data_IF_293993008154
#
_entry.id   IF_293993008154
#
_cell.length_a   1.000
_cell.length_b   1.000
_cell.length_c   1.000
_cell.angle_alpha   90.00
_cell.angle_beta   90.00
_cell.angle_gamma   90.00
#
_symmetry.space_group_name_H-M   'P 1'
#
loop_
_entity.id
_entity.type
_entity.pdbx_description
1 polymer ?
#
# COMPACT_ATOMS: atom_id res chain seq x y z
N UNK A 1 1.95 12.66 -11.82
CA UNK A 1 0.84 12.55 -11.17
C UNK A 1 -0.24 13.23 -11.35
N UNK A 2 0.18 14.74 -11.26
CA UNK A 2 -0.75 16.29 -11.72
C UNK A 2 -0.87 16.04 -13.42
N UNK A 3 0.06 14.93 -14.12
CA UNK A 3 -0.30 14.69 -15.33
C UNK A 3 -0.74 13.97 -16.06
N UNK A 4 -1.70 13.01 -15.20
CA UNK A 4 -2.68 11.75 -15.35
C UNK A 4 -3.71 12.27 -16.05
N UNK A 5 -4.53 11.37 -16.88
CA UNK A 5 -5.64 11.95 -17.54
C UNK A 5 -6.81 10.89 -17.86
N UNK A 6 -7.68 10.74 -18.32
CA UNK A 6 -8.82 10.03 -17.87
C UNK A 6 -8.23 8.56 -18.17
N UNK A 7 -7.78 9.22 -19.51
CA UNK A 7 -7.48 8.10 -20.00
C UNK A 7 -6.01 7.02 -19.25
N UNK A 8 -5.75 7.30 -18.76
CA UNK A 8 -4.45 7.14 -17.56
C UNK A 8 -4.76 5.12 -17.47
N UNK A 9 -6.29 5.11 -16.99
CA UNK A 9 -6.72 4.04 -16.37
C UNK A 9 -7.94 3.39 -17.12
N UNK A 10 -8.04 2.23 -17.65
CA UNK A 10 -9.09 1.56 -18.07
C UNK A 10 -9.56 0.13 -17.23
N UNK A 11 -11.43 0.01 -16.98
CA UNK A 11 -11.35 -0.79 -16.95
C UNK A 11 -11.80 -1.97 -17.44
N UNK A 12 -11.18 -3.01 -16.92
CA UNK A 12 -10.83 -4.29 -17.64
C UNK A 12 -11.97 -5.59 -16.75
N UNK A 13 -12.28 -6.44 -17.71
CA UNK A 13 -12.49 -7.86 -16.57
C UNK A 13 -11.75 -9.18 -17.04
N UNK A 14 -11.84 -9.65 -15.97
CA UNK A 14 -10.76 -10.80 -15.97
C UNK A 14 -11.87 -12.12 -16.71
N UNK A 15 -11.08 -12.49 -18.45
CA UNK A 15 -12.06 -13.68 -19.13
C UNK A 15 -13.11 -14.81 -17.99
N UNK A 16 -11.65 -15.34 -17.01
CA UNK A 16 -12.08 -16.70 -16.45
C UNK A 16 -13.23 -16.67 -14.91
N UNK A 17 -12.64 -15.36 -14.42
CA UNK A 17 -13.13 -14.97 -13.11
C UNK A 17 -14.93 -14.63 -13.21
N UNK A 18 -14.59 -13.39 -14.32
CA UNK A 18 -15.83 -12.18 -14.44
C UNK A 18 -15.63 -11.20 -13.63
N UNK A 19 -14.37 -11.21 -12.71
CA UNK A 19 -13.69 -10.23 -11.97
C UNK A 19 -13.77 -9.03 -12.51
N UNK A 20 -13.90 -7.36 -12.46
CA UNK A 20 -14.17 -6.55 -12.93
C UNK A 20 -12.51 -5.71 -11.94
N UNK A 21 -11.50 -5.36 -12.91
CA UNK A 21 -10.80 -4.60 -12.65
C UNK A 21 -10.01 -3.10 -12.94
N UNK A 22 -9.88 -2.21 -12.40
CA UNK A 22 -9.31 -1.40 -13.21
C UNK A 22 -7.76 -1.39 -12.89
N UNK A 23 -7.27 -1.22 -13.79
CA UNK A 23 -5.36 -1.16 -14.71
C UNK A 23 -5.04 0.28 -14.89
N UNK A 24 -3.94 0.89 -14.54
CA UNK A 24 -2.68 1.64 -15.16
C UNK A 24 -2.42 1.50 -16.59
N UNK A 25 -3.19 1.47 -17.75
CA UNK A 25 -2.32 1.71 -19.16
C UNK A 25 -1.01 2.64 -18.88
N UNK A 26 0.13 2.43 -19.51
CA UNK A 26 1.38 2.70 -19.75
C UNK A 26 1.68 3.47 -20.70
N UNK A 27 1.38 4.75 -20.75
CA UNK A 27 1.56 5.43 -22.31
C UNK A 27 3.17 4.56 -22.91
N UNK A 28 3.57 4.50 -24.09
CA UNK A 28 4.19 3.90 -24.52
C UNK A 28 5.32 4.59 -25.55
N UNK A 29 4.93 6.07 -25.12
CA UNK A 29 5.42 7.16 -25.95
C UNK A 29 6.63 8.09 -24.67
N UNK A 30 7.09 7.80 -23.70
CA UNK A 30 8.41 8.60 -22.64
C UNK A 30 9.46 7.32 -22.74
N UNK A 31 9.54 6.22 -23.29
CA UNK A 31 10.60 5.74 -23.80
C UNK A 31 11.93 6.36 -24.36
N UNK A 32 11.95 7.45 -23.98
CA UNK A 32 13.07 8.64 -24.39
C UNK A 32 14.10 9.16 -22.86
N UNK A 33 14.44 8.08 -21.68
CA UNK A 33 15.50 8.02 -21.21
C UNK A 33 15.88 7.21 -20.65
N UNK A 34 17.41 6.56 -20.97
CA UNK A 34 18.73 6.15 -20.15
C UNK A 34 18.13 4.61 -19.65
N UNK A 35 18.67 3.56 -20.29
CA UNK A 35 18.97 2.35 -19.30
C UNK A 35 18.45 2.02 -18.00
N UNK A 36 18.17 0.54 -17.74
CA UNK A 36 17.74 -0.21 -16.73
C UNK A 36 16.60 0.28 -15.54
N UNK A 37 15.62 1.17 -15.96
CA UNK A 37 14.38 0.87 -15.35
C UNK A 37 13.35 0.12 -15.61
N UNK A 38 13.05 -0.72 -15.35
CA UNK A 38 11.86 -1.85 -15.93
C UNK A 38 10.48 -1.20 -15.30
N UNK A 39 10.34 0.01 -15.87
CA UNK A 39 8.74 0.37 -15.80
C UNK A 39 7.47 -0.35 -16.28
N UNK A 40 7.59 -1.68 -15.35
CA UNK A 40 7.08 -2.63 -15.67
C UNK A 40 5.58 -2.84 -15.07
N UNK A 41 5.32 -2.33 -13.75
CA UNK A 41 4.54 -2.21 -12.85
C UNK A 41 3.07 -1.44 -12.87
N UNK A 42 2.38 -1.87 -13.92
CA UNK A 42 1.10 -1.67 -13.98
C UNK A 42 0.53 -2.31 -12.84
N UNK A 43 -0.33 -1.20 -12.10
CA UNK A 43 -0.86 -1.19 -10.86
C UNK A 43 -2.39 -1.83 -11.63
N UNK A 44 -3.20 -2.64 -10.69
CA UNK A 44 -4.18 -3.19 -10.72
C UNK A 44 -5.17 -3.20 -9.49
N UNK A 45 -6.07 -2.19 -9.84
CA UNK A 45 -7.07 -2.39 -8.39
C UNK A 45 -8.40 -3.60 -8.65
N UNK A 46 -8.30 -4.58 -8.37
CA UNK A 46 -9.12 -5.36 -8.34
C UNK A 46 -10.77 -4.93 -7.93
N UNK A 47 -12.06 -5.93 -8.56
CA UNK A 47 -13.51 -5.61 -7.70
C UNK A 47 -13.33 -6.17 -6.33
N UNK A 48 -13.59 -5.58 -5.23
CA UNK A 48 -14.24 -5.75 -4.07
C UNK A 48 -15.76 -6.14 -4.17
N UNK A 49 -16.36 -7.20 -4.51
CA UNK A 49 -17.71 -7.71 -4.55
C UNK A 49 -18.31 -7.54 -3.21
N UNK A 50 -19.33 -6.84 -2.84
CA UNK A 50 -20.46 -6.70 -1.93
C UNK A 50 -19.62 -5.40 -0.37
N UNK A 51 -18.24 -5.52 -1.06
CA UNK A 51 -17.85 -4.00 -0.14
C UNK A 51 -18.48 -2.76 -0.21
N UNK A 52 -18.99 -1.46 0.61
CA UNK A 52 -19.45 -0.53 0.46
C UNK A 52 -18.13 0.49 -0.35
N UNK A 53 -17.02 0.16 0.12
CA UNK A 53 -15.40 0.54 0.05
C UNK A 53 -14.90 -0.17 -1.38
N UNK A 54 -15.44 -0.74 -2.27
CA UNK A 54 -14.93 -0.94 -3.93
C UNK A 54 -14.24 -0.57 -4.42
N UNK A 55 -13.09 -0.25 -4.74
CA UNK A 55 -12.31 0.19 -5.48
C UNK A 55 -12.64 0.46 -7.11
N UNK A 56 -13.22 -0.08 -7.58
CA UNK A 56 -13.82 -0.10 -9.17
C UNK A 56 -14.85 0.45 -8.94
N UNK A 57 -16.18 0.28 -7.88
CA UNK A 57 -17.46 0.92 -8.32
C UNK A 57 -17.05 2.62 -7.98
N UNK A 58 -16.09 2.64 -6.66
CA UNK A 58 -15.46 4.28 -6.35
C UNK A 58 -15.26 4.94 -7.69
N UNK A 59 -14.17 4.14 -8.25
CA UNK A 59 -13.20 4.60 -9.70
C UNK A 59 -14.74 4.80 -10.78
N UNK A 60 -15.76 4.00 -10.89
CA UNK A 60 -16.37 4.47 -11.57
C UNK A 60 -16.89 5.60 -11.64
N UNK A 61 -17.89 5.73 -10.30
CA UNK A 61 -18.27 7.08 -9.98
C UNK A 61 -17.88 8.23 -9.81
N UNK A 62 -16.51 8.26 -9.45
CA UNK A 62 -15.58 9.03 -9.68
C UNK A 62 -15.39 9.65 -11.25
N UNK A 63 -15.01 9.08 -11.68
CA UNK A 63 -15.14 9.32 -13.29
C UNK A 63 -16.25 9.79 -13.74
N UNK A 64 -17.43 9.36 -13.83
CA UNK A 64 -18.88 9.69 -14.77
C UNK A 64 -18.94 11.06 -13.82
N UNK A 65 -18.52 11.72 -12.91
CA UNK A 65 -18.82 12.89 -12.25
C UNK A 65 -17.68 13.62 -12.60
N UNK A 66 -16.64 13.69 -13.56
CA UNK A 66 -15.41 14.59 -13.70
C UNK A 66 -16.29 15.74 -14.68
N UNK A 67 -15.82 16.37 -14.64
CA UNK A 67 -16.00 17.76 -15.83
C UNK A 67 -16.01 16.97 -17.45
N UNK A 68 -16.45 17.20 -18.01
CA UNK A 68 -16.48 15.93 -19.60
C UNK A 68 -15.09 16.60 -20.84
N UNK A 69 -15.20 18.66 -20.15
CA UNK A 69 -14.50 19.36 -21.42
C UNK A 69 -12.49 18.94 -20.43
N UNK A 70 -12.93 18.55 -19.15
CA UNK A 70 -11.30 18.35 -18.66
C UNK A 70 -10.58 17.11 -18.97
N UNK A 71 -9.74 16.84 -19.58
CA UNK A 71 -9.18 15.57 -20.04
C UNK A 71 -8.48 14.72 -18.72
N UNK A 72 -7.81 15.72 -17.66
CA UNK A 72 -7.00 15.91 -16.51
C UNK A 72 -7.58 14.93 -15.70
N UNK A 73 -7.17 14.11 -14.69
CA UNK A 73 -7.95 13.08 -14.02
C UNK A 73 -8.45 13.43 -13.18
N UNK A 74 -7.40 14.26 -11.77
CA UNK A 74 -7.33 15.34 -10.96
C UNK A 74 -7.92 16.44 -11.12
N UNK A 75 -9.37 16.71 -11.25
CA UNK A 75 -9.89 17.78 -11.13
C UNK A 75 -10.12 18.88 -9.53
N UNK A 76 -9.98 19.84 -10.03
CA UNK A 76 -10.43 20.87 -8.16
C UNK A 76 -12.35 20.69 -8.20
N UNK A 77 -12.60 19.64 -7.00
CA UNK A 77 -14.13 19.74 -6.65
C UNK A 77 -14.84 20.96 -6.38
N UNK A 78 -15.75 21.07 -6.37
CA UNK A 78 -16.90 21.67 -6.71
C UNK A 78 -16.89 22.16 -4.83
N UNK A 79 -17.44 23.66 -4.29
CA UNK A 79 -16.96 23.81 -3.46
C UNK A 79 -18.19 23.72 -2.98
N UNK A 80 -19.70 23.19 -3.60
CA UNK A 80 -21.37 22.99 -3.54
C UNK A 80 -21.46 21.27 -4.29
N UNK A 81 -22.13 20.88 -3.77
CA UNK A 81 -22.29 19.28 -5.14
C UNK A 81 -23.85 18.97 -4.33
N UNK A 82 -24.92 18.44 -4.89
CA UNK A 82 -25.82 17.61 -4.95
C UNK A 82 -25.72 16.14 -5.64
N UNK A 83 -26.20 15.21 -4.53
CA UNK A 83 -25.94 14.14 -4.74
C UNK A 83 -27.06 13.96 -5.87
N UNK A 84 -27.12 14.10 -7.00
CA UNK A 84 -28.17 13.77 -8.48
C UNK A 84 -27.35 12.88 -9.33
N UNK A 85 -27.48 12.40 -10.04
CA UNK A 85 -27.06 11.25 -11.03
C UNK A 85 -26.46 12.15 -12.43
N UNK A 86 -27.13 13.04 -12.55
CA UNK A 86 -26.79 14.29 -13.36
C UNK A 86 -26.16 15.43 -13.37
N UNK A 87 -25.46 15.57 -12.01
CA UNK A 87 -24.97 16.53 -11.49
C UNK A 87 -23.05 15.98 -11.49
N UNK A 88 -22.83 17.33 -12.14
CA UNK A 88 -20.90 17.55 -12.28
C UNK A 88 -20.61 17.89 -11.19
N UNK A 89 -19.83 17.35 -10.19
CA UNK A 89 -19.09 17.44 -8.93
C UNK A 89 -17.72 18.31 -8.86
N UNK A 90 -16.99 18.49 -10.37
CA UNK A 90 -15.72 19.26 -10.48
C UNK A 90 -16.14 20.06 -11.01
N UNK A 91 -15.00 20.95 -11.38
CA UNK A 91 -14.99 22.48 -11.82
C UNK A 91 -14.12 22.08 -13.15
N UNK A 92 -14.19 22.71 -14.49
CA UNK A 92 -13.21 22.28 -15.80
C UNK A 92 -11.69 23.57 -14.83
N UNK A 93 -11.32 22.67 -14.10
CA UNK A 93 -9.73 23.06 -13.54
C UNK A 93 -8.92 22.11 -12.84
N UNK A 94 -7.95 21.83 -12.87
CA UNK A 94 -6.40 20.59 -12.72
C UNK A 94 -6.65 20.88 -11.43
N UNK A 95 -6.33 20.08 -10.42
CA UNK A 95 -5.54 20.24 -8.85
C UNK A 95 -3.90 20.42 -9.15
N UNK A 96 -3.59 21.44 -8.35
CA UNK A 96 -1.85 21.53 -8.20
C UNK A 96 -1.46 20.18 -7.88
N UNK A 97 0.09 20.61 -8.08
CA UNK A 97 0.35 19.33 -7.75
C UNK A 97 1.07 19.41 -6.35
N UNK A 98 0.93 20.62 -5.73
CA UNK A 98 1.77 20.89 -4.11
C UNK A 98 0.12 20.75 -3.45
N UNK A 99 -0.82 20.60 -4.05
CA UNK A 99 -2.37 20.33 -3.48
C UNK A 99 -2.55 18.87 -3.31
N UNK A 100 -2.40 18.30 -4.17
CA UNK A 100 -2.06 16.70 -4.74
C UNK A 100 -1.08 16.15 -2.99
N UNK A 101 -0.35 16.73 -3.15
CA UNK A 101 1.00 16.18 -2.40
C UNK A 101 0.38 16.45 -1.04
N UNK A 102 0.10 17.34 -0.51
CA UNK A 102 -0.79 17.62 0.55
C UNK A 102 -2.01 17.58 1.04
N UNK A 103 -3.01 16.78 0.16
CA UNK A 103 -4.11 15.97 -0.37
C UNK A 103 -4.78 15.02 1.20
N UNK A 104 -4.12 14.28 1.50
CA UNK A 104 -4.06 13.24 2.63
C UNK A 104 -4.44 14.03 4.19
N UNK A 105 -2.80 14.74 4.06
CA UNK A 105 -2.87 15.88 5.74
C UNK A 105 -4.00 16.45 5.13
N UNK A 106 -4.62 17.52 4.49
CA UNK A 106 -5.88 18.15 4.45
C UNK A 106 -6.65 17.74 4.85
N UNK A 107 -7.20 16.50 4.28
CA UNK A 107 -8.13 15.94 4.70
C UNK A 107 -8.19 14.95 5.82
N UNK A 108 -7.03 14.49 6.17
CA UNK A 108 -7.23 14.09 7.50
C UNK A 108 -7.45 15.01 8.64
N UNK A 109 -7.09 16.38 8.68
CA UNK A 109 -7.03 17.89 9.41
C UNK A 109 -8.65 18.23 9.38
N UNK A 110 -9.41 18.42 7.79
CA UNK A 110 -10.80 18.55 7.40
C UNK A 110 -11.53 17.54 8.31
N UNK A 111 -11.39 16.20 8.47
CA UNK A 111 -12.05 15.32 9.18
C UNK A 111 -12.14 15.51 10.56
N UNK A 112 -11.29 15.79 11.08
CA UNK A 112 -10.71 15.86 12.90
C UNK A 112 -10.67 13.91 12.83
N UNK A 113 -9.46 13.23 12.08
CA UNK A 113 -8.90 12.27 12.60
C UNK A 113 -8.01 12.71 13.88
N UNK A 114 -7.98 11.04 14.65
CA UNK A 114 -7.14 11.28 15.88
C UNK A 114 -5.43 11.58 15.49
N UNK A 115 -4.99 11.55 14.06
CA UNK A 115 -3.66 11.92 13.79
C UNK A 115 -3.61 12.29 12.60
N UNK A 116 -2.72 13.32 12.26
CA UNK A 116 -2.16 13.41 10.75
C UNK A 116 -1.72 12.54 9.77
N UNK A 117 -2.61 12.09 9.11
CA UNK A 117 -2.35 11.05 7.98
C UNK A 117 -1.73 11.75 6.99
N UNK A 118 -1.10 10.94 5.83
CA UNK A 118 0.08 11.38 4.88
C UNK A 118 -0.17 10.79 4.05
N UNK A 119 -0.08 10.87 2.47
CA UNK A 119 0.52 10.08 1.32
C UNK A 119 1.89 9.05 1.84
N UNK A 120 2.63 9.41 2.67
CA UNK A 120 3.53 8.05 2.83
C UNK A 120 2.63 7.21 3.91
N UNK A 121 1.81 7.76 4.64
CA UNK A 121 1.02 7.08 5.97
C UNK A 121 0.38 5.46 5.10
N UNK A 122 -0.32 6.41 4.08
CA UNK A 122 -0.72 5.48 3.33
C UNK A 122 -0.29 4.01 2.82
N UNK A 123 0.80 4.36 2.09
CA UNK A 123 1.69 3.84 1.23
C UNK A 123 2.64 2.57 2.52
N UNK A 124 2.52 3.25 3.36
CA UNK A 124 2.98 2.67 4.68
C UNK A 124 2.07 1.33 5.41
N UNK A 125 0.81 1.71 5.06
CA UNK A 125 -0.57 1.02 5.72
C UNK A 125 -0.54 -0.51 4.41
N UNK A 126 -0.49 -0.08 3.53
CA UNK A 126 -0.67 -1.28 2.54
C UNK A 126 1.04 -1.53 2.42
N UNK A 127 2.13 -1.46 2.39
CA UNK A 127 3.04 -1.99 2.48
C UNK A 127 3.01 -3.10 3.95
N UNK A 128 2.66 -2.69 4.93
CA UNK A 128 2.40 -3.47 5.92
C UNK A 128 1.23 -4.76 5.59
N UNK A 129 -0.15 -4.47 5.17
CA UNK A 129 -1.11 -5.02 5.22
C UNK A 129 0.23 -6.38 3.95
N UNK A 130 0.77 -6.03 2.98
CA UNK A 130 1.33 -7.15 2.10
C UNK A 130 2.45 -7.89 2.80
N UNK A 131 3.36 -6.93 3.90
CA UNK A 131 4.17 -7.99 4.47
C UNK A 131 3.60 -8.41 5.33
N UNK A 132 2.26 -8.38 6.34
CA UNK A 132 1.79 -9.40 7.34
C UNK A 132 0.64 -10.70 6.73
N UNK A 133 0.95 -10.47 5.22
CA UNK A 133 -0.15 -11.43 4.42
C UNK A 133 0.83 -12.48 3.52
N UNK A 134 2.26 -12.42 4.27
CA UNK A 134 3.34 -13.11 3.97
C UNK A 134 4.18 -12.87 2.40
N UNK A 135 3.35 -11.78 1.47
CA UNK A 135 4.01 -12.05 0.08
C UNK A 135 5.44 -11.39 0.14
N UNK A 136 6.07 -12.01 -1.01
CA UNK A 136 7.67 -11.38 -0.83
C UNK A 136 8.00 -10.14 -1.08
N UNK A 137 8.98 -9.30 -0.53
CA UNK A 137 9.72 -8.24 -0.74
C UNK A 137 9.51 -7.81 -2.39
N UNK A 138 9.86 -8.54 -2.93
CA UNK A 138 9.76 -8.33 -4.79
C UNK A 138 8.39 -7.81 -5.25
N UNK A 139 7.43 -8.25 -4.30
CA UNK A 139 5.99 -8.18 -5.02
C UNK A 139 5.44 -6.77 -4.38
N UNK A 140 5.61 -6.88 -2.63
CA UNK A 140 5.92 -6.02 -1.97
C UNK A 140 6.38 -4.32 -3.19
N UNK A 141 7.63 -4.42 -3.02
CA UNK A 141 8.08 -3.83 -3.92
C UNK A 141 7.33 -3.28 -5.17
N UNK A 142 7.03 -4.30 -5.74
CA UNK A 142 6.67 -3.70 -6.91
C UNK A 142 5.02 -3.32 -7.36
N UNK A 143 4.43 -3.66 -5.50
CA UNK A 143 3.21 -2.54 -5.67
C UNK A 143 3.18 -1.22 -5.38
N UNK A 144 4.02 -1.14 -3.93
CA UNK A 144 4.36 -0.56 -3.23
C UNK A 144 5.17 0.57 -3.98
N UNK A 145 6.02 0.63 -5.06
CA UNK A 145 7.02 1.52 -5.51
C UNK A 145 8.14 1.53 -4.76
N UNK A 146 8.50 0.82 -3.74
CA UNK A 146 9.73 1.04 -3.25
C UNK A 146 11.16 0.37 -4.23
N UNK A 147 12.47 1.21 -3.77
CA UNK A 147 13.55 0.41 -4.57
C UNK A 147 14.54 0.16 -3.60
N UNK A 148 14.30 -0.26 -2.52
CA UNK A 148 15.04 -0.95 -2.07
C UNK A 148 14.01 -1.93 -0.82
N UNK A 149 14.43 -2.92 -0.54
CA UNK A 149 13.98 -4.31 0.84
C UNK A 149 14.50 -3.91 1.96
N UNK A 150 15.38 -2.54 2.07
CA UNK A 150 16.02 -2.03 3.36
C UNK A 150 14.41 -0.84 3.64
N UNK A 151 14.07 -0.34 2.68
CA UNK A 151 12.99 0.77 2.94
C UNK A 151 11.68 -0.03 3.04
N UNK A 152 11.63 -1.39 3.17
CA UNK A 152 10.54 -2.09 3.06
C UNK A 152 10.91 -2.40 4.80
N UNK A 153 11.63 -2.93 5.22
CA UNK A 153 12.16 -3.53 6.92
C UNK A 153 11.05 -3.03 7.81
N UNK A 154 11.25 -1.79 7.65
CA UNK A 154 10.38 -0.65 8.60
C UNK A 154 8.87 -1.55 9.04
N UNK A 155 8.19 -1.96 8.10
CA UNK A 155 6.79 -2.13 7.89
C UNK A 155 6.98 -3.61 8.42
N UNK A 156 8.01 -4.32 8.05
CA UNK A 156 8.13 -6.18 8.30
C UNK A 156 7.98 -6.26 10.08
N UNK A 157 6.88 -5.76 10.46
CA UNK A 157 6.56 -6.43 12.32
C UNK A 157 6.27 -7.36 12.28
N UNK A 158 7.21 -8.01 13.00
CA UNK A 158 6.76 -9.90 13.88
C UNK A 158 5.96 -9.18 14.59
N UNK A 159 4.79 -9.78 14.52
CA UNK A 159 3.39 -9.64 16.08
C UNK A 159 4.19 -11.03 16.42
N UNK A 160 3.55 -10.91 18.14
CA UNK A 160 3.78 -11.65 18.92
C UNK A 160 3.24 -13.29 18.59
N UNK A 161 2.41 -13.24 18.23
CA UNK A 161 1.87 -15.08 17.52
C UNK A 161 2.73 -15.35 16.81
N UNK A 162 3.25 -14.22 15.51
CA UNK A 162 4.13 -14.96 14.71
C UNK A 162 5.17 -15.53 15.22
N UNK A 163 5.73 -14.66 16.45
CA UNK A 163 7.18 -14.71 17.34
C UNK A 163 6.84 -16.06 17.59
N UNK A 164 5.81 -16.63 18.35
CA UNK A 164 4.95 -17.93 19.27
C UNK A 164 5.21 -19.50 18.08
N UNK A 165 5.00 -18.89 17.00
CA UNK A 165 4.73 -19.99 15.91
C UNK A 165 5.87 -19.88 15.27
N UNK A 166 7.00 -19.34 15.00
CA UNK A 166 8.55 -19.50 14.59
C UNK A 166 9.14 -20.35 15.68
N UNK A 167 8.90 -19.66 16.91
CA UNK A 167 9.98 -20.78 18.21
C UNK A 167 8.86 -22.18 18.52
N UNK A 168 7.79 -22.37 18.29
CA UNK A 168 6.99 -23.96 18.11
C UNK A 168 7.83 -24.19 16.77
N UNK A 169 7.95 -23.95 15.89
CA UNK A 169 8.47 -24.39 14.85
C UNK A 169 10.03 -24.61 14.81
N UNK A 170 10.54 -24.25 15.51
CA UNK A 170 12.25 -24.22 15.67
C UNK A 170 12.09 -25.67 16.83
N UNK A 171 11.31 -25.49 17.58
CA UNK A 171 11.10 -26.63 18.78
C UNK A 171 10.72 -27.91 18.55
N UNK A 172 10.00 -27.84 17.24
CA UNK A 172 9.31 -29.09 16.56
C UNK A 172 10.08 -29.64 16.16
N UNK A 173 10.97 -28.78 15.36
CA UNK A 173 12.50 -29.46 14.17
C UNK A 173 13.08 -30.06 15.44
N UNK A 174 13.51 -29.52 15.93
CA UNK A 174 15.08 -30.12 17.32
C UNK A 174 14.31 -31.14 17.87
N UNK A 175 13.07 -30.99 18.27
CA UNK A 175 12.74 -32.81 18.88
C UNK A 175 12.22 -33.64 17.89
N UNK A 176 12.37 -33.71 16.98
CA UNK A 176 12.01 -34.37 15.79
C UNK A 176 13.29 -35.22 15.47
N UNK A 177 14.76 -34.48 16.02
CA UNK A 177 16.00 -35.23 15.79
C UNK A 177 15.88 -37.12 16.62
N UNK A 178 15.44 -37.86 16.16
CA UNK A 178 15.58 -39.12 16.44
C UNK A 178 16.86 -39.21 17.83
N UNK A 179 16.68 -39.07 19.02
CA UNK A 179 17.59 -39.94 19.71
C UNK A 179 18.85 -41.10 19.12
N UNK A 180 19.75 -40.84 18.20
CA UNK A 180 20.92 -41.68 18.35
C UNK A 180 22.21 -41.03 18.11
N UNK A 181 22.32 -40.01 19.18
CA UNK A 181 24.18 -39.69 19.47
C UNK A 181 24.24 -39.94 20.73
N UNK A 182 24.77 -40.77 20.92
CA UNK A 182 26.38 -41.82 21.47
C UNK A 182 27.22 -40.55 22.16
N UNK A 183 27.16 -40.55 23.27
CA UNK A 183 27.62 -39.27 23.69
C UNK A 183 29.27 -38.98 23.78
N UNK A 184 29.51 -37.95 22.90
CA UNK A 184 30.39 -37.01 22.74
C UNK A 184 30.66 -36.13 23.62
N UNK A 185 32.38 -36.45 24.51
CA UNK A 185 32.69 -35.86 25.35
C UNK A 185 32.21 -34.28 25.17
N UNK A 186 32.12 -33.81 26.34
CA UNK A 186 31.97 -32.12 26.60
C UNK A 186 33.38 -31.20 25.68
N UNK A 187 32.72 -29.79 25.29
CA UNK A 187 33.59 -29.52 25.22
C UNK A 187 34.54 -28.36 26.09
N UNK A 188 35.08 -27.83 26.18
CA UNK A 188 35.48 -27.03 27.20
C UNK A 188 35.25 -25.88 27.46
N UNK A 189 34.93 -25.50 29.00
CA UNK A 189 34.29 -24.22 29.36
C UNK A 189 35.34 -23.04 28.66
N UNK A 190 34.54 -22.25 27.32
CA UNK A 190 34.81 -20.47 27.44
C UNK A 190 34.35 -19.70 28.54
N UNK A 191 35.09 -18.95 29.26
CA UNK A 191 34.30 -17.55 30.01
C UNK A 191 33.84 -16.94 29.13
N UNK A 192 32.61 -16.73 29.41
CA UNK A 192 31.68 -15.70 29.49
C UNK A 192 32.18 -13.98 28.70
N UNK A 193 31.94 -13.44 28.10
CA UNK A 193 31.84 -11.88 27.51
C UNK A 193 30.90 -11.44 28.00
N UNK A 194 30.65 -10.37 29.13
CA UNK A 194 29.81 -9.80 29.61
C UNK A 194 28.64 -8.80 29.21
N UNK A 195 27.54 -8.85 28.85
CA UNK A 195 26.66 -8.47 28.14
C UNK A 195 26.30 -6.80 28.69
N UNK A 196 26.16 -5.56 28.27
CA UNK A 196 25.79 -4.15 28.45
C UNK A 196 24.48 -4.28 28.64
N UNK A 197 24.10 -3.55 29.39
CA UNK A 197 22.31 -3.25 29.98
C UNK A 197 21.62 -3.01 28.97
N UNK A 198 20.57 -3.61 29.10
CA UNK A 198 19.23 -3.77 28.75
C UNK A 198 18.44 -2.64 29.14
N UNK A 199 17.51 -1.56 28.70
CA UNK A 199 16.78 -0.38 29.69
C UNK A 199 15.91 -0.45 28.42
N UNK A 200 13.99 -0.75 29.48
CA UNK A 200 13.04 -1.06 28.57
C UNK A 200 12.42 0.60 28.21
N UNK A 201 11.88 0.64 26.96
CA UNK A 201 10.80 1.32 26.38
C UNK A 201 9.50 0.86 26.22
N UNK A 202 8.22 1.57 27.25
CA UNK A 202 7.06 0.85 27.03
C UNK A 202 6.21 0.70 26.13
N UNK A 203 5.62 -0.35 25.58
CA UNK A 203 4.10 -0.78 25.07
C UNK A 203 3.19 0.43 24.17
N UNK A 204 2.48 0.11 23.35
CA UNK A 204 1.43 -0.16 22.82
C UNK A 204 0.53 1.00 23.35
N UNK A 205 -0.68 1.85 22.50
CA UNK A 205 -1.52 0.94 21.65
C UNK A 205 -2.13 1.93 20.89
N UNK A 206 -2.98 1.54 19.90
CA UNK A 206 -3.99 2.31 19.29
C UNK A 206 -4.53 1.37 17.46
N UNK A 207 -5.26 1.04 18.02
CA UNK A 207 -6.82 0.10 16.79
C UNK A 207 -6.71 1.33 16.17
N UNK A 208 -7.02 1.12 14.70
CA UNK A 208 -7.89 2.23 13.85
C UNK A 208 -8.01 1.38 12.67
N UNK A 209 -9.35 1.18 12.35
CA UNK A 209 -10.08 1.15 10.81
C UNK A 209 -11.00 1.69 11.37
N UNK A 210 -11.73 3.00 10.89
CA UNK A 210 -11.69 2.69 9.01
C UNK A 210 -11.33 4.17 8.62
N UNK A 211 -10.72 4.35 7.84
CA UNK A 211 -10.18 5.34 6.42
C UNK A 211 -10.11 4.95 5.19
N UNK A 212 -10.71 3.91 4.61
CA UNK A 212 -10.75 3.10 3.90
C UNK A 212 -11.26 3.24 2.25
N UNK A 213 -12.38 4.39 2.31
CA UNK A 213 -13.03 4.93 0.54
C UNK A 213 -12.04 5.79 -0.07
N UNK A 214 -11.25 6.89 0.09
CA UNK A 214 -10.92 7.84 -0.69
C UNK A 214 -9.14 7.29 -0.29
N UNK A 215 -8.52 6.60 0.29
CA UNK A 215 -6.99 6.25 -0.07
C UNK A 215 -7.19 5.31 -0.72
N UNK A 216 -7.90 4.14 -0.72
CA UNK A 216 -7.95 3.37 -2.09
C UNK A 216 -7.65 3.93 -3.26
N UNK A 217 -8.30 5.10 -3.95
CA UNK A 217 -7.91 5.54 -5.07
C UNK A 217 -6.82 6.44 -5.32
N UNK A 218 -6.10 6.70 -4.41
CA UNK A 218 -4.32 6.64 -4.20
C UNK A 218 -3.63 5.84 -4.28
N UNK A 219 -3.92 4.54 -3.82
CA UNK A 219 -3.29 3.45 -3.32
C UNK A 219 -2.63 3.04 -3.99
N UNK A 220 -3.12 2.22 -5.39
CA UNK A 220 -2.50 1.62 -6.07
C UNK A 220 -1.67 2.20 -7.30
N UNK A 221 -1.38 3.31 -7.60
CA UNK A 221 -0.35 4.18 -8.94
C UNK A 221 0.32 5.06 -8.15
N UNK A 222 1.61 4.81 -7.31
CA UNK A 222 2.77 5.60 -7.15
C UNK A 222 3.75 4.48 -7.26
N UNK A 223 3.76 5.09 -8.31
CA UNK A 223 5.57 5.32 -8.73
C UNK A 223 5.80 7.01 -9.51
N UNK A 224 5.63 7.79 -8.49
CA UNK A 224 5.69 9.12 -8.91
C UNK A 224 6.99 9.61 -7.89
N UNK A 225 8.16 9.92 -7.63
CA UNK A 225 8.64 10.45 -6.69
C UNK A 225 8.26 11.42 -5.92
N UNK A 226 8.52 11.03 -4.45
CA UNK A 226 8.76 12.12 -3.87
C UNK A 226 10.69 12.60 -4.02
#
# INVERSE_FOLDING_TARGET
>A
MHTMTKSTFALKTEPNTGMRYIEKILDELTKNHRGNDKETTSGVMPEATGSMYCPVESFIKYTDKLHPDCDRLWQRPRDCFVDDDNEIWYYNATVGEKKLKTFMSDLSLSCKLSQKYTNHSIRATGASILSNNKFNDAQIMSVTGHKSVQSLSVYQRVDTQEKLQMGQTLGITMAAVPAQIEALPAPPIRPALTAPPVTPALTENGSMAPVLIAAEFAFRFRRIRF
#
